data_IF_699228662915
#
_entry.id   IF_699228662915
#
_cell.length_a   1.000
_cell.length_b   1.000
_cell.length_c   1.000
_cell.angle_alpha   90.00
_cell.angle_beta   90.00
_cell.angle_gamma   90.00
#
_symmetry.space_group_name_H-M   'P 1'
#
loop_
_entity.id
_entity.type
_entity.pdbx_description
1 polymer ?
#
# COMPACT_ATOMS: atom_id res chain seq x y z
N UNK A 1 12.30 39.31 -9.06
CA UNK A 1 10.93 38.46 -9.77
C UNK A 1 11.24 37.10 -9.47
N UNK A 2 11.30 35.76 -8.88
CA UNK A 2 10.60 34.48 -9.27
C UNK A 2 9.90 33.89 -8.59
N UNK A 3 8.63 34.17 -8.26
CA UNK A 3 7.55 33.79 -7.83
C UNK A 3 6.47 33.00 -8.22
N UNK A 4 6.72 32.29 -9.18
CA UNK A 4 5.61 31.59 -9.95
C UNK A 4 5.93 30.17 -10.51
N UNK A 5 7.45 30.32 -10.95
CA UNK A 5 7.91 28.97 -11.46
C UNK A 5 8.24 28.12 -10.25
N UNK A 6 8.34 28.71 -9.28
CA UNK A 6 8.94 28.26 -8.18
C UNK A 6 8.05 27.17 -7.29
N UNK A 7 6.50 27.87 -7.79
CA UNK A 7 5.26 27.34 -7.46
C UNK A 7 4.67 25.58 -8.09
N UNK A 8 4.85 25.58 -9.38
CA UNK A 8 4.29 24.79 -10.28
C UNK A 8 5.99 24.37 -10.89
N UNK A 9 6.59 23.12 -10.67
CA UNK A 9 7.73 22.82 -10.85
C UNK A 9 7.30 22.07 -12.21
N UNK A 10 5.96 21.33 -12.41
CA UNK A 10 5.44 21.22 -13.94
C UNK A 10 5.87 22.11 -14.61
N UNK A 11 5.70 23.10 -14.84
CA UNK A 11 5.92 24.27 -16.09
C UNK A 11 7.20 24.39 -16.80
N UNK A 12 8.29 24.09 -15.69
CA UNK A 12 9.54 24.14 -16.02
C UNK A 12 9.95 23.00 -16.90
N UNK A 13 9.09 21.09 -16.14
CA UNK A 13 9.48 20.38 -16.75
C UNK A 13 8.93 20.02 -18.06
N UNK A 14 7.74 20.66 -18.80
CA UNK A 14 7.04 20.57 -19.31
C UNK A 14 7.93 21.09 -21.03
N UNK A 15 8.42 22.48 -20.81
CA UNK A 15 9.39 23.26 -21.87
C UNK A 15 10.20 22.37 -22.75
N UNK A 16 10.17 21.17 -21.77
CA UNK A 16 11.80 20.34 -22.75
C UNK A 16 11.52 19.10 -22.54
N UNK A 17 10.02 18.89 -22.81
CA UNK A 17 9.05 17.29 -22.99
C UNK A 17 9.00 16.99 -23.83
N UNK A 18 9.86 16.00 -24.62
CA UNK A 18 10.16 14.83 -25.48
C UNK A 18 9.00 13.81 -25.92
N UNK A 19 8.98 13.31 -27.24
CA UNK A 19 7.84 12.15 -26.61
C UNK A 19 8.58 10.66 -26.82
N UNK A 20 9.78 10.45 -26.06
CA UNK A 20 10.45 9.62 -25.87
C UNK A 20 10.49 9.39 -24.55
N UNK A 21 10.32 10.93 -23.68
CA UNK A 21 9.97 10.83 -22.30
C UNK A 21 8.90 10.65 -22.51
N UNK A 22 7.77 11.14 -23.06
CA UNK A 22 6.08 10.73 -22.59
C UNK A 22 5.53 9.50 -22.37
N UNK A 23 6.16 8.66 -24.09
CA UNK A 23 6.07 7.06 -23.74
C UNK A 23 6.90 6.42 -22.73
N UNK A 24 8.39 6.72 -22.15
CA UNK A 24 8.79 6.22 -21.35
C UNK A 24 7.80 6.34 -20.01
N UNK A 25 7.04 7.56 -19.50
CA UNK A 25 6.65 8.36 -18.66
C UNK A 25 5.05 7.28 -18.85
N UNK A 26 4.73 7.40 -19.92
CA UNK A 26 2.73 6.35 -19.68
C UNK A 26 3.75 5.05 -19.23
N UNK A 27 4.64 4.38 -20.08
CA UNK A 27 4.30 3.35 -19.57
C UNK A 27 5.09 2.85 -17.56
N UNK A 28 5.40 3.88 -17.36
CA UNK A 28 6.04 3.87 -16.09
C UNK A 28 4.51 3.83 -15.00
N UNK A 29 4.02 5.48 -15.37
CA UNK A 29 2.63 5.32 -14.43
C UNK A 29 1.45 4.04 -14.94
N UNK A 30 1.45 3.07 -16.11
CA UNK A 30 0.78 2.05 -16.42
C UNK A 30 1.24 0.76 -15.32
N UNK A 31 2.39 0.70 -15.11
CA UNK A 31 3.16 0.17 -14.30
C UNK A 31 2.85 0.14 -12.84
N UNK A 32 2.82 1.80 -12.37
CA UNK A 32 2.61 1.73 -11.04
C UNK A 32 1.52 2.01 -10.62
N UNK A 33 -0.07 2.13 -11.90
CA UNK A 33 -1.13 2.13 -11.44
C UNK A 33 -1.80 0.74 -11.64
N UNK A 34 -0.93 -0.37 -12.12
CA UNK A 34 -1.24 -2.25 -12.39
C UNK A 34 -0.52 -2.70 -10.76
N UNK A 35 -0.09 -1.89 -10.33
CA UNK A 35 0.81 -2.05 -8.30
C UNK A 35 -0.03 -1.40 -7.46
N UNK A 36 -0.33 -0.12 -8.11
CA UNK A 36 -1.18 0.56 -6.52
C UNK A 36 -2.86 0.13 -6.89
N UNK A 37 -3.40 0.13 -7.34
CA UNK A 37 -4.76 -1.04 -7.35
C UNK A 37 -4.67 -1.71 -6.17
N UNK A 38 -4.14 -3.06 -5.77
CA UNK A 38 -4.31 -4.19 -5.02
C UNK A 38 -3.70 -3.29 -3.95
N UNK A 39 -2.80 -2.28 -4.11
CA UNK A 39 -1.74 -2.37 -2.74
C UNK A 39 -2.61 -0.96 -1.89
N UNK A 40 -3.30 -0.28 -2.46
CA UNK A 40 -4.04 1.08 -1.95
C UNK A 40 -5.22 0.42 -1.66
N UNK A 41 -5.95 -0.58 -1.93
CA UNK A 41 -6.95 -1.33 -1.25
C UNK A 41 -6.41 -1.96 -0.24
N UNK A 42 -5.49 -3.16 -0.10
CA UNK A 42 -4.81 -3.68 0.84
C UNK A 42 -4.48 -2.73 2.48
N UNK A 43 -4.56 -0.88 1.80
CA UNK A 43 -3.57 -0.84 2.49
C UNK A 43 -4.64 0.27 3.03
N UNK A 44 -6.07 0.46 2.36
CA UNK A 44 -7.25 0.79 3.57
C UNK A 44 -7.83 -0.20 4.38
N UNK A 45 -7.79 -1.64 3.49
CA UNK A 45 -7.86 -2.65 4.70
C UNK A 45 -7.21 -2.64 6.34
N UNK A 46 -5.91 -2.21 6.01
CA UNK A 46 -4.68 -1.58 7.24
C UNK A 46 -5.05 -0.90 8.31
N UNK A 47 -5.62 0.24 7.71
CA UNK A 47 -6.33 1.60 7.98
C UNK A 47 -7.67 1.29 8.97
N UNK A 48 -8.44 -0.11 8.35
CA UNK A 48 -9.48 -0.30 8.80
C UNK A 48 -10.51 0.27 7.97
N UNK A 49 -10.75 0.93 6.78
CA UNK A 49 -11.51 1.64 5.66
C UNK A 49 -12.12 0.70 4.80
N UNK A 50 -12.93 1.06 4.08
CA UNK A 50 -13.29 0.27 3.00
C UNK A 50 -12.27 0.79 1.46
N UNK A 51 -12.14 -0.22 1.01
CA UNK A 51 -11.00 -0.29 -0.31
C UNK A 51 -11.20 1.00 -1.01
N UNK A 52 -12.64 1.11 -1.34
CA UNK A 52 -12.33 2.29 -2.49
C UNK A 52 -11.65 3.56 -1.60
N UNK A 53 -11.45 3.91 -0.41
CA UNK A 53 -10.42 4.76 0.10
C UNK A 53 -9.14 4.95 -0.30
N UNK A 54 -8.92 3.52 -0.26
CA UNK A 54 -7.57 3.02 -0.94
C UNK A 54 -6.94 3.65 -2.20
N UNK A 55 -7.95 3.41 -3.24
CA UNK A 55 -8.21 4.07 -4.62
C UNK A 55 -8.13 5.59 -4.70
N UNK A 56 -8.74 6.35 -3.42
CA UNK A 56 -8.88 7.72 -3.87
C UNK A 56 -7.81 8.17 -3.39
N UNK A 57 -6.71 7.87 -2.53
CA UNK A 57 -6.17 8.11 -1.37
C UNK A 57 -4.57 7.67 -2.48
N UNK A 58 -4.88 7.01 -3.62
CA UNK A 58 -4.16 6.36 -4.83
C UNK A 58 -3.82 7.58 -5.81
N UNK A 59 -5.21 8.03 -5.97
CA UNK A 59 -5.59 9.22 -7.44
C UNK A 59 -5.40 10.30 -7.12
N UNK A 60 -5.89 11.13 -5.91
CA UNK A 60 -5.71 12.58 -5.88
C UNK A 60 -4.24 12.87 -5.06
N UNK A 61 -4.20 12.46 -4.41
CA UNK A 61 -2.66 12.68 -3.65
C UNK A 61 -1.55 12.97 -4.87
N UNK A 62 -1.08 11.76 -5.89
CA UNK A 62 -0.77 11.77 -6.70
C UNK A 62 -0.89 12.51 -7.80
N UNK A 63 -1.85 13.20 -8.33
CA UNK A 63 -2.49 14.25 -9.36
C UNK A 63 -1.55 15.50 -8.58
N UNK A 64 -1.90 15.98 -7.42
CA UNK A 64 -1.80 16.81 -6.94
C UNK A 64 0.11 16.95 -6.29
N UNK A 65 0.36 15.75 -6.19
CA UNK A 65 2.30 16.07 -6.13
C UNK A 65 2.89 16.08 -7.44
N UNK A 66 2.32 15.04 -9.10
CA UNK A 66 2.59 16.03 -9.90
C UNK A 66 2.21 17.15 -10.33
N UNK A 67 1.28 18.25 -10.05
CA UNK A 67 1.62 19.37 -10.18
C UNK A 67 2.36 20.17 -9.41
N UNK A 68 2.56 19.86 -8.02
CA UNK A 68 3.01 21.06 -7.36
C UNK A 68 4.56 20.21 -6.45
N UNK A 69 5.36 19.02 -6.56
CA UNK A 69 6.28 18.32 -6.26
C UNK A 69 7.16 18.41 -7.36
N UNK A 70 8.29 18.55 -6.25
CA UNK A 70 9.66 18.99 -6.94
C UNK A 70 10.17 17.52 -7.45
N UNK A 71 9.76 16.57 -7.24
CA UNK A 71 10.82 15.13 -8.04
C UNK A 71 9.84 14.87 -9.01
N UNK A 72 10.99 14.26 -9.74
CA UNK A 72 10.18 13.73 -10.82
C UNK A 72 9.91 11.88 -10.58
N UNK A 73 10.79 11.57 -9.31
CA UNK A 73 10.76 10.08 -9.45
C UNK A 73 9.91 9.50 -8.33
N UNK A 74 9.20 9.82 -7.21
CA UNK A 74 8.45 10.01 -6.29
C UNK A 74 7.26 9.82 -6.83
N UNK A 75 6.63 8.80 -6.24
CA UNK A 75 4.95 9.00 -6.42
C UNK A 75 4.20 8.65 -4.46
N UNK A 76 3.50 9.71 -4.41
CA UNK A 76 3.27 9.87 -3.05
C UNK A 76 1.77 8.86 -3.37
N UNK A 77 1.35 7.81 -2.01
CA UNK A 77 0.02 7.09 -2.45
C UNK A 77 0.44 6.66 -1.05
N UNK A 78 -0.61 5.65 -0.61
CA UNK A 78 -0.67 4.97 0.60
C UNK A 78 0.40 4.13 1.56
N UNK A 79 0.84 4.18 2.34
CA UNK A 79 1.65 3.76 3.31
C UNK A 79 1.69 2.57 4.09
N UNK A 80 1.88 1.12 4.15
CA UNK A 80 1.58 0.41 4.73
C UNK A 80 2.15 0.74 6.62
N UNK A 81 2.52 1.51 7.26
CA UNK A 81 2.97 2.36 8.21
C UNK A 81 1.98 3.27 8.49
N UNK A 82 1.47 4.50 8.01
CA UNK A 82 0.78 5.19 8.16
C UNK A 82 -0.62 4.79 8.35
N UNK A 83 -0.98 3.52 6.87
CA UNK A 83 -2.38 2.58 7.66
C UNK A 83 -2.82 1.90 8.82
N UNK A 84 -1.55 1.58 9.32
CA UNK A 84 -1.78 0.47 10.84
C UNK A 84 -2.04 1.88 11.67
N UNK A 85 -0.89 2.79 11.71
CA UNK A 85 -0.96 4.01 12.97
C UNK A 85 -2.70 4.58 12.84
N UNK A 86 -3.13 4.86 11.36
CA UNK A 86 -4.60 4.90 11.62
C UNK A 86 -5.43 4.38 12.47
N UNK A 87 -5.12 3.22 11.70
CA UNK A 87 -6.05 1.44 12.39
C UNK A 87 -5.75 1.81 13.56
N UNK A 88 -4.77 1.50 14.16
CA UNK A 88 -4.26 1.41 15.65
C UNK A 88 -4.78 2.77 16.43
N UNK A 89 -4.69 4.08 15.82
CA UNK A 89 -5.38 4.82 16.61
C UNK A 89 -6.71 5.26 16.57
N UNK A 90 -7.38 5.02 15.22
CA UNK A 90 -8.62 5.35 15.42
C UNK A 90 -9.78 4.21 15.97
N UNK A 91 -9.33 3.26 16.06
CA UNK A 91 -9.64 1.43 16.74
C UNK A 91 -10.08 1.68 18.04
N UNK A 92 -9.45 2.52 18.60
CA UNK A 92 -9.39 2.86 19.89
C UNK A 92 -10.62 3.62 20.11
N UNK A 93 -11.28 4.31 19.53
CA UNK A 93 -12.21 5.57 19.70
C UNK A 93 -13.26 5.06 18.82
N UNK A 94 -13.42 4.33 17.49
CA UNK A 94 -14.59 4.34 16.57
C UNK A 94 -14.68 2.97 16.38
N UNK A 95 -15.89 1.95 16.19
CA UNK A 95 -15.66 0.57 15.09
C UNK A 95 -15.37 1.04 14.50
N UNK A 96 -14.99 -0.12 13.35
CA UNK A 96 -14.60 -0.22 11.79
C UNK A 96 -15.51 -0.64 10.97
N UNK A 97 -15.94 0.05 10.37
CA UNK A 97 -17.16 0.02 8.95
C UNK A 97 -18.10 1.11 9.52
N UNK A 98 -17.72 1.83 10.62
CA UNK A 98 -18.87 2.40 10.49
C UNK A 98 -18.85 4.05 10.22
N UNK A 99 -19.90 4.85 10.20
CA UNK A 99 -19.70 6.73 9.30
C UNK A 99 -18.84 7.21 10.53
N UNK A 100 -18.84 7.11 11.97
CA UNK A 100 -18.09 7.72 12.78
C UNK A 100 -16.73 7.58 13.10
N UNK A 101 -16.26 6.36 12.63
CA UNK A 101 -14.67 5.90 12.13
C UNK A 101 -13.94 6.54 10.95
N UNK A 102 -14.76 6.44 9.61
CA UNK A 102 -14.55 6.96 8.24
C UNK A 102 -14.45 8.59 8.61
N UNK A 103 -15.41 9.30 9.40
CA UNK A 103 -15.18 10.90 9.85
C UNK A 103 -14.10 10.98 10.10
N UNK A 104 -13.93 10.11 11.85
CA UNK A 104 -12.08 10.00 12.23
C UNK A 104 -11.50 10.17 11.49
N UNK A 105 -11.14 9.32 10.54
CA UNK A 105 -10.15 9.13 9.32
C UNK A 105 -9.96 10.51 8.77
N UNK A 106 -10.91 10.81 8.24
CA UNK A 106 -10.92 12.47 7.53
C UNK A 106 -10.29 13.30 8.37
N UNK A 107 -11.14 13.71 9.23
CA UNK A 107 -10.43 14.52 10.52
C UNK A 107 -8.87 14.44 10.71
N UNK A 108 -8.61 13.20 10.97
CA UNK A 108 -7.30 12.48 11.09
C UNK A 108 -6.14 13.37 10.21
N UNK A 109 -6.89 13.03 8.85
CA UNK A 109 -5.72 13.12 7.51
C UNK A 109 -5.33 14.97 7.59
N UNK A 110 -7.06 15.73 7.71
CA UNK A 110 -6.73 16.69 7.88
C UNK A 110 -6.28 17.47 9.03
N UNK A 111 -5.98 17.25 9.97
CA UNK A 111 -5.24 17.71 10.94
C UNK A 111 -3.45 16.94 10.66
N UNK A 112 -3.44 15.92 9.98
CA UNK A 112 -1.88 15.64 9.72
C UNK A 112 -1.83 16.49 8.20
N UNK A 113 -2.16 17.05 7.82
CA UNK A 113 -1.94 18.06 6.61
C UNK A 113 -1.84 19.10 6.90
N UNK A 114 -2.43 19.84 8.00
CA UNK A 114 -2.54 21.28 8.82
C UNK A 114 -1.10 20.91 9.28
N UNK A 115 -0.88 19.99 10.06
CA UNK A 115 0.94 19.62 10.85
C UNK A 115 1.74 20.16 9.99
N UNK A 116 1.43 19.45 9.14
CA UNK A 116 3.06 18.84 7.74
C UNK A 116 2.92 20.82 7.02
N UNK A 117 1.85 21.67 6.98
CA UNK A 117 1.91 22.72 6.39
C UNK A 117 2.24 23.99 7.46
N UNK A 118 2.04 23.80 9.19
CA UNK A 118 2.69 24.35 9.54
C UNK A 118 4.28 24.29 10.12
N UNK A 119 4.46 22.95 9.83
CA UNK A 119 5.96 22.34 9.66
C UNK A 119 6.64 23.35 8.56
N UNK A 120 5.96 22.78 6.89
CA UNK A 120 6.70 23.59 6.04
C UNK A 120 6.80 25.11 6.26
N UNK A 121 5.70 25.83 7.02
CA UNK A 121 5.95 27.40 6.65
C UNK A 121 6.53 27.56 8.20
N UNK A 122 7.39 27.18 9.27
CA UNK A 122 8.05 27.54 9.93
C UNK A 122 9.84 26.95 9.21
N UNK A 123 9.74 26.06 8.31
CA UNK A 123 11.02 25.65 7.78
C UNK A 123 11.51 24.59 8.24
N UNK A 124 10.76 23.76 9.28
CA UNK A 124 11.28 22.58 10.35
C UNK A 124 11.29 20.85 9.01
N UNK A 125 11.27 21.44 8.09
CA UNK A 125 11.32 20.11 7.02
C UNK A 125 12.95 19.58 6.97
N UNK A 126 13.97 20.41 7.32
CA UNK A 126 15.53 20.54 7.49
C UNK A 126 15.83 20.09 8.48
N UNK A 127 15.13 19.27 9.88
CA UNK A 127 15.07 18.80 11.18
C UNK A 127 15.38 16.79 10.77
N UNK A 128 14.81 16.54 9.26
CA UNK A 128 14.81 15.09 9.07
C UNK A 128 15.93 15.15 8.52
N UNK A 129 17.00 16.18 8.19
CA UNK A 129 18.94 16.19 7.91
C UNK A 129 18.97 15.61 8.99
N UNK A 130 18.89 15.79 10.29
CA UNK A 130 19.51 15.53 11.13
C UNK A 130 19.13 14.04 11.95
N UNK A 131 17.84 13.21 11.40
CA UNK A 131 18.05 12.03 11.60
C UNK A 131 19.09 11.02 11.27
N UNK A 132 19.86 10.78 12.21
CA UNK A 132 20.93 9.28 11.56
C UNK A 132 20.76 7.94 10.90
N UNK A 133 21.04 7.80 9.89
CA UNK A 133 21.09 6.62 9.47
C UNK A 133 20.49 5.27 9.94
N UNK A 134 21.33 5.39 11.30
CA UNK A 134 21.15 3.97 12.20
C UNK A 134 19.57 4.39 12.59
N UNK A 135 19.11 5.73 12.94
CA UNK A 135 17.30 5.68 13.17
C UNK A 135 16.88 5.13 12.25
N UNK A 136 16.73 5.66 11.08
CA UNK A 136 15.84 5.40 9.90
C UNK A 136 16.14 4.00 9.54
N UNK A 137 17.61 3.16 9.63
CA UNK A 137 17.40 1.92 9.70
C UNK A 137 16.46 0.99 10.63
N UNK A 138 16.73 1.23 12.22
CA UNK A 138 15.96 1.01 12.92
C UNK A 138 14.04 1.31 12.91
N UNK A 139 14.11 1.79 12.60
CA UNK A 139 12.47 2.90 12.19
C UNK A 139 11.76 1.48 10.83
N UNK A 140 12.71 2.00 10.05
CA UNK A 140 12.63 0.89 8.85
C UNK A 140 12.65 -0.63 8.95
N UNK A 141 13.43 -1.75 9.72
CA UNK A 141 13.36 -2.71 10.25
C UNK A 141 12.23 -3.25 10.96
N UNK A 142 11.95 -2.28 12.29
CA UNK A 142 10.79 -2.19 13.38
C UNK A 142 9.80 -2.14 12.39
N UNK A 143 9.25 -1.21 11.58
CA UNK A 143 8.20 -1.15 10.59
C UNK A 143 7.91 -2.29 9.94
N UNK A 144 9.07 -2.99 9.37
CA UNK A 144 8.63 -4.58 8.67
C UNK A 144 7.97 -5.61 9.43
N UNK A 145 8.65 -5.43 10.43
CA UNK A 145 8.19 -6.21 11.60
C UNK A 145 6.78 -6.49 11.96
N UNK A 146 6.55 -4.87 12.12
CA UNK A 146 5.06 -4.95 12.48
C UNK A 146 4.33 -5.10 12.02
N UNK A 147 4.97 -4.80 10.16
CA UNK A 147 3.56 -5.25 9.13
C UNK A 147 3.47 -6.95 8.82
N UNK A 148 4.64 -7.42 9.16
CA UNK A 148 4.83 -8.86 8.82
C UNK A 148 3.86 -9.38 10.01
N UNK A 149 4.05 -8.97 11.23
CA UNK A 149 2.86 -9.81 11.99
C UNK A 149 1.76 -8.84 11.92
N UNK A 150 1.68 -7.86 11.82
CA UNK A 150 -0.18 -7.56 11.36
C UNK A 150 -0.95 -8.54 10.52
N UNK A 151 0.25 -9.47 9.32
CA UNK A 151 -0.45 -10.40 8.26
C UNK A 151 -0.92 -11.40 8.81
N UNK A 152 -0.90 -11.89 9.98
CA UNK A 152 -0.81 -13.26 10.64
C UNK A 152 -2.52 -13.17 10.78
N UNK A 153 -2.84 -12.16 11.09
CA UNK A 153 -4.54 -12.31 11.13
C UNK A 153 -5.28 -12.40 9.92
N UNK A 154 -4.45 -11.92 8.71
CA UNK A 154 -5.26 -12.08 7.44
C UNK A 154 -5.03 -13.39 7.15
N UNK A 155 -3.63 -13.99 7.53
CA UNK A 155 -2.87 -15.89 7.01
C UNK A 155 -3.97 -16.41 7.81
N UNK A 156 -4.34 -16.45 9.30
CA UNK A 156 -4.87 -17.25 9.90
C UNK A 156 -6.08 -17.03 9.99
N UNK A 157 -6.97 -16.30 9.43
CA UNK A 157 -8.58 -16.48 9.21
C UNK A 157 -8.82 -15.89 11.14
N UNK A 158 -7.98 -15.53 11.98
CA UNK A 158 -8.64 -15.49 12.88
C UNK A 158 -8.96 -13.45 13.62
N UNK A 159 -9.46 -13.55 14.47
CA UNK A 159 -10.67 -12.36 14.57
C UNK A 159 -9.47 -11.85 15.79
N UNK A 160 -8.46 -11.61 15.29
CA UNK A 160 -7.36 -10.76 16.36
C UNK A 160 -7.43 -9.19 16.31
N UNK A 161 -8.09 -8.68 17.44
CA UNK A 161 -8.26 -6.83 17.60
C UNK A 161 -6.70 -6.10 16.90
N UNK A 162 -7.32 -5.62 16.05
CA UNK A 162 -5.92 -4.38 15.43
C UNK A 162 -5.28 -3.63 16.74
N UNK A 163 -6.16 -3.50 17.87
CA UNK A 163 -5.17 -2.29 18.47
C UNK A 163 -4.36 -3.56 19.60
N UNK A 164 -4.53 -4.72 19.65
CA UNK A 164 -3.97 -5.65 20.42
C UNK A 164 -2.84 -5.46 20.38
N UNK A 165 -1.69 -5.39 21.39
CA UNK A 165 -0.24 -5.46 21.28
C UNK A 165 0.41 -6.72 20.34
N UNK A 166 1.66 -6.56 20.55
CA UNK A 166 2.16 -7.82 19.30
C UNK A 166 2.41 -8.76 20.16
N UNK A 167 3.05 -8.81 21.18
CA UNK A 167 2.37 -10.23 22.10
C UNK A 167 1.34 -11.10 22.20
N UNK A 168 0.13 -10.14 22.39
CA UNK A 168 -1.03 -10.31 22.38
C UNK A 168 -1.56 -11.35 21.25
N UNK A 169 -1.31 -10.85 20.15
CA UNK A 169 -1.03 -11.28 19.54
C UNK A 169 -0.77 -12.57 18.74
N UNK A 170 0.73 -12.90 19.51
CA UNK A 170 1.41 -14.23 19.64
C UNK A 170 0.47 -15.14 20.27
N UNK A 171 0.23 -14.61 21.71
CA UNK A 171 -0.34 -15.48 22.13
C UNK A 171 -1.37 -16.00 21.93
N UNK A 172 -2.30 -15.04 21.47
CA UNK A 172 -3.82 -15.60 20.80
C UNK A 172 -3.30 -16.46 19.88
N UNK A 173 -2.92 -16.17 19.11
CA UNK A 173 -2.23 -17.08 17.76
C UNK A 173 -2.11 -19.28 18.57
N UNK A 174 -1.01 -18.87 19.48
CA UNK A 174 -1.13 -20.32 19.74
C UNK A 174 -1.95 -20.61 20.65
N UNK A 175 -3.03 -19.59 21.25
CA UNK A 175 -4.05 -20.67 22.01
C UNK A 175 -4.92 -21.03 20.94
N UNK A 176 -4.97 -20.30 20.03
CA UNK A 176 -5.93 -20.67 19.18
C UNK A 176 -5.79 -21.10 17.55
N UNK A 177 -4.44 -22.16 17.98
CA UNK A 177 -4.41 -22.88 16.57
C UNK A 177 -5.24 -23.68 15.60
N UNK A 178 -6.12 -24.08 16.70
CA UNK A 178 -6.87 -25.30 16.41
C UNK A 178 -8.36 -24.43 15.56
N UNK A 179 -8.57 -23.05 15.54
CA UNK A 179 -9.43 -21.83 15.19
C UNK A 179 -8.81 -21.46 13.98
N UNK A 180 -7.90 -21.97 13.54
CA UNK A 180 -7.37 -21.61 12.19
C UNK A 180 -7.74 -21.78 10.45
N UNK A 181 -8.68 -21.25 10.00
CA UNK A 181 -9.22 -21.05 9.16
C UNK A 181 -8.57 -21.74 7.68
N UNK A 182 -8.53 -23.18 7.66
CA UNK A 182 -7.46 -24.32 6.64
C UNK A 182 -7.61 -23.45 5.02
N UNK A 183 -8.99 -23.18 4.50
CA UNK A 183 -9.78 -22.19 3.45
C UNK A 183 -8.54 -20.77 3.15
N UNK A 184 -8.67 -20.11 4.42
CA UNK A 184 -8.03 -18.61 4.65
C UNK A 184 -6.46 -18.78 3.99
N UNK A 185 -5.89 -19.75 5.20
CA UNK A 185 -4.06 -20.21 5.77
C UNK A 185 -4.17 -20.69 3.26
N UNK A 186 -5.25 -21.47 2.76
CA UNK A 186 -4.41 -21.84 1.87
C UNK A 186 -4.93 -21.08 0.58
N UNK A 187 -5.43 -20.06 0.57
CA UNK A 187 -5.41 -18.81 -0.02
C UNK A 187 -4.47 -17.99 0.07
N UNK A 188 -4.03 -17.82 1.16
CA UNK A 188 -3.25 -17.06 1.60
C UNK A 188 -1.50 -17.59 0.70
N UNK A 189 -1.63 -18.87 0.78
CA UNK A 189 -0.43 -19.92 0.89
C UNK A 189 -0.30 -19.69 -0.94
N UNK A 190 -1.31 -19.89 -1.50
CA UNK A 190 -1.52 -19.83 -2.95
C UNK A 190 -1.46 -18.27 -3.29
N UNK A 191 -1.78 -17.65 -2.84
CA UNK A 191 -1.39 -15.56 -3.65
C UNK A 191 0.23 -15.79 -3.24
N UNK A 192 1.22 -16.19 -1.98
CA UNK A 192 2.10 -15.93 -1.69
C UNK A 192 2.97 -16.93 -2.83
N UNK A 193 2.69 -17.73 -3.16
CA UNK A 193 3.14 -19.24 -4.06
C UNK A 193 3.31 -18.19 -5.64
N UNK A 194 1.98 -17.35 -5.98
CA UNK A 194 1.71 -16.90 -7.04
C UNK A 194 2.59 -15.82 -7.19
N UNK A 195 2.83 -15.17 -5.98
CA UNK A 195 4.15 -13.64 -6.49
C UNK A 195 5.30 -14.38 -6.79
N UNK A 196 5.87 -15.47 -5.46
CA UNK A 196 6.97 -15.79 -5.74
C UNK A 196 7.35 -16.15 -7.15
N UNK A 197 6.72 -17.22 -7.88
CA UNK A 197 5.80 -17.38 -8.83
C UNK A 197 6.53 -16.59 -10.11
N UNK A 198 5.51 -15.45 -10.20
CA UNK A 198 5.45 -14.30 -10.78
C UNK A 198 6.76 -13.50 -11.16
N UNK A 199 7.71 -13.67 -10.03
CA UNK A 199 8.85 -12.72 -9.71
C UNK A 199 10.35 -13.90 -9.83
N UNK A 200 10.05 -14.88 -10.12
CA UNK A 200 11.29 -15.46 -10.01
C UNK A 200 11.51 -16.69 -11.51
N UNK A 201 10.19 -17.21 -12.00
CA UNK A 201 10.15 -17.76 -12.90
C UNK A 201 9.33 -17.13 -13.92
N UNK A 202 8.17 -16.00 -14.04
CA UNK A 202 7.94 -15.74 -15.16
C UNK A 202 8.61 -14.59 -15.74
N UNK A 203 9.10 -13.68 -14.90
CA UNK A 203 10.17 -12.52 -15.71
C UNK A 203 10.96 -13.01 -16.36
N UNK A 204 11.53 -14.37 -15.50
CA UNK A 204 12.87 -14.90 -16.28
C UNK A 204 12.64 -16.02 -17.25
N UNK A 205 11.55 -16.08 -17.32
CA UNK A 205 10.64 -16.98 -18.76
C UNK A 205 10.79 -15.93 -20.09
N UNK A 206 10.09 -15.09 -19.59
CA UNK A 206 9.75 -13.50 -20.76
C UNK A 206 11.16 -12.96 -21.24
N UNK A 207 12.20 -12.85 -20.45
CA UNK A 207 13.06 -12.27 -20.98
C UNK A 207 14.09 -13.39 -21.38
N UNK A 208 13.95 -14.63 -21.36
CA UNK A 208 14.56 -15.94 -22.41
C UNK A 208 13.42 -16.35 -23.44
N UNK A 209 12.19 -15.51 -23.45
CA UNK A 209 11.73 -15.77 -25.01
C UNK A 209 11.85 -14.63 -25.69
N UNK A 210 12.70 -13.49 -25.40
CA UNK A 210 13.36 -12.38 -25.85
C UNK A 210 11.72 -11.28 -26.49
N UNK A 211 11.14 -11.82 -25.14
CA UNK A 211 9.77 -10.40 -25.11
C UNK A 211 10.17 -9.53 -24.49
N UNK A 212 9.62 -7.93 -25.92
CA UNK A 212 10.29 -6.82 -25.79
C UNK A 212 9.71 -6.51 -24.27
N UNK A 213 10.91 -5.52 -23.43
CA UNK A 213 10.91 -5.03 -22.53
C UNK A 213 9.73 -4.11 -21.79
N UNK A 214 9.62 -3.59 -22.94
CA UNK A 214 8.18 -3.16 -22.72
C UNK A 214 6.84 -3.51 -22.56
N UNK A 215 6.65 -4.97 -22.73
CA UNK A 215 5.77 -5.91 -22.53
C UNK A 215 6.19 -6.52 -21.18
N UNK A 216 7.29 -6.87 -20.92
CA UNK A 216 7.91 -8.09 -19.99
C UNK A 216 7.88 -6.65 -18.45
N UNK A 217 8.71 -6.24 -18.69
CA UNK A 217 8.11 -5.17 -17.26
C UNK A 217 6.80 -5.29 -16.92
N UNK A 218 5.80 -4.81 -17.41
CA UNK A 218 4.16 -4.67 -16.72
C UNK A 218 3.97 -5.91 -16.31
N UNK A 219 4.01 -6.84 -17.12
CA UNK A 219 3.76 -8.35 -16.78
C UNK A 219 4.14 -8.39 -15.31
N UNK A 220 5.56 -8.22 -15.71
CA UNK A 220 6.62 -8.86 -14.35
C UNK A 220 6.40 -8.48 -12.66
N UNK A 221 5.85 -6.68 -13.07
CA UNK A 221 5.50 -6.08 -12.07
C UNK A 221 3.77 -6.24 -11.35
N UNK A 222 3.02 -6.96 -12.51
CA UNK A 222 1.56 -7.27 -12.32
C UNK A 222 1.77 -8.21 -11.35
N UNK A 223 2.97 -9.28 -10.47
CA UNK A 223 2.12 -9.79 -9.55
C UNK A 223 1.22 -10.20 -8.50
N UNK A 224 1.37 -8.55 -7.94
CA UNK A 224 -0.16 -8.64 -6.87
C UNK A 224 -1.34 -8.78 -7.65
N UNK A 225 -1.05 -8.12 -8.86
CA UNK A 225 -2.69 -8.35 -9.64
C UNK A 225 -3.02 -9.75 -9.75
N UNK A 226 -2.10 -10.51 -10.43
CA UNK A 226 -2.86 -12.01 -10.69
C UNK A 226 -2.50 -12.54 -9.31
N UNK A 227 -1.82 -12.57 -7.95
CA UNK A 227 -2.84 -12.73 -7.18
C UNK A 227 -4.08 -12.50 -6.01
N UNK A 228 -4.45 -11.59 -6.37
CA UNK A 228 -5.40 -11.14 -6.31
C UNK A 228 -6.43 -11.87 -7.02
N UNK A 229 -6.25 -11.58 -8.31
CA UNK A 229 -7.26 -12.16 -9.56
C UNK A 229 -7.45 -13.96 -9.27
N UNK A 230 -5.71 -15.00 -9.00
CA UNK A 230 -6.23 -16.17 -8.60
C UNK A 230 -6.78 -16.37 -7.12
N UNK A 231 -6.43 -15.60 -6.75
CA UNK A 231 -7.16 -15.51 -4.89
C UNK A 231 -9.10 -15.79 -5.04
N UNK A 232 -8.96 -14.64 -5.77
CA UNK A 232 -10.67 -14.69 -6.36
C UNK A 232 -11.02 -15.52 -6.73
N UNK A 233 -10.76 -15.95 -7.85
CA UNK A 233 -11.15 -16.99 -8.76
C UNK A 233 -11.39 -18.58 -7.97
N UNK A 234 -10.52 -18.82 -6.71
CA UNK A 234 -10.29 -19.94 -5.92
C UNK A 234 -11.54 -19.63 -5.05
N UNK A 235 -11.81 -18.83 -4.18
CA UNK A 235 -12.48 -18.04 -3.55
C UNK A 235 -14.07 -18.44 -4.55
N UNK A 236 -14.34 -17.96 -4.88
CA UNK A 236 -15.54 -17.84 -6.26
C UNK A 236 -15.85 -19.27 -6.82
N UNK A 237 -14.78 -19.97 -6.75
CA UNK A 237 -14.84 -21.22 -7.76
C UNK A 237 -14.89 -22.55 -6.37
N UNK A 238 -14.55 -22.35 -5.38
CA UNK A 238 -15.20 -22.88 -4.21
C UNK A 238 -16.04 -22.71 -2.85
N UNK A 239 -16.93 -21.88 -3.38
CA UNK A 239 -17.90 -20.86 -2.85
C UNK A 239 -17.39 -20.80 -1.54
N UNK A 240 -15.53 -20.69 -0.97
CA UNK A 240 -15.41 -20.32 0.24
C UNK A 240 -15.82 -19.46 1.13
N UNK A 241 -16.50 -18.32 0.33
CA UNK A 241 -17.09 -17.00 1.07
C UNK A 241 -18.01 -17.92 2.11
N UNK A 242 -18.83 -18.63 1.32
CA UNK A 242 -20.16 -19.39 1.93
C UNK A 242 -20.46 -20.27 2.91
N UNK A 243 -18.92 -21.21 2.28
CA UNK A 243 -19.02 -22.47 3.25
C UNK A 243 -17.91 -22.43 4.52
N UNK A 244 -16.92 -21.35 4.25
CA UNK A 244 -15.63 -21.39 4.98
C UNK A 244 -15.13 -19.83 6.01
N UNK A 245 -16.09 -19.13 5.87
CA UNK A 245 -16.13 -17.43 6.03
C UNK A 245 -15.21 -16.93 5.24
N UNK A 246 -14.15 -16.94 4.11
CA UNK A 246 -13.01 -16.63 3.99
C UNK A 246 -13.56 -15.07 3.72
N UNK A 247 -13.15 -14.12 4.18
CA UNK A 247 -13.44 -12.82 3.43
C UNK A 247 -12.95 -12.31 2.56
N UNK A 248 -13.38 -11.92 1.70
CA UNK A 248 -12.91 -11.68 0.38
C UNK A 248 -12.55 -9.94 0.31
#
# INVERSE_FOLDING_TARGET
MRPMVDIFPIAHWLQNYQRSIFISDLMAGIIVAIMLVPQGMAYAFLAGLPPQYGLYASILPLMLYALLGSSRSLAVGPVAIASLMVGSTIGQFAEQGTEAYINAAVNLSLLVGVILLILRALNLGSIVNYMSHSVISGFTSAAALLIAISQIKNFSGLDIPRSAPIWESFGYLFDHLTAINPATLLVGLTSVFVLWFTKSKLCCGLEAMRVPTWIAQPVCKAGPMFAVLVGSIIVWGGELDITHNVTT
#
